data_IF_374295551373
#
_entry.id   IF_374295551373
#
_cell.length_a   1.000
_cell.length_b   1.000
_cell.length_c   1.000
_cell.angle_alpha   90.00
_cell.angle_beta   90.00
_cell.angle_gamma   90.00
#
_symmetry.space_group_name_H-M   'P 1'
#
loop_
_entity.id
_entity.type
_entity.pdbx_description
1 polymer ?
#
# COMPACT_ATOMS: atom_id res chain seq x y z
N UNK A 1 17.94 -12.58 -0.04
CA UNK A 1 17.70 -11.61 -0.41
C UNK A 1 17.14 -10.81 0.15
N UNK A 2 17.70 -9.99 1.15
CA UNK A 2 16.82 -9.25 1.74
C UNK A 2 18.09 -8.14 2.28
N UNK A 3 18.09 -7.02 1.79
CA UNK A 3 19.06 -6.02 1.70
C UNK A 3 18.61 -4.54 1.38
N UNK A 4 17.94 -3.79 1.74
CA UNK A 4 18.37 -2.50 1.06
C UNK A 4 17.83 -1.29 2.08
N UNK A 5 16.89 -1.95 3.61
CA UNK A 5 16.55 -1.00 4.35
C UNK A 5 17.65 -0.55 5.31
N UNK A 6 18.34 -1.28 5.43
CA UNK A 6 19.41 -1.28 6.44
C UNK A 6 20.48 -0.20 5.93
N UNK A 7 21.28 -0.45 4.47
CA UNK A 7 22.18 0.53 3.92
C UNK A 7 21.38 1.98 3.98
N UNK A 8 20.46 1.76 3.85
CA UNK A 8 19.99 3.23 3.71
C UNK A 8 20.07 4.11 5.43
N UNK A 9 19.85 3.35 6.28
CA UNK A 9 19.80 3.56 6.95
C UNK A 9 21.52 3.67 8.25
N UNK A 10 22.39 2.99 7.79
CA UNK A 10 24.06 2.90 7.82
C UNK A 10 24.20 4.52 7.10
N UNK A 11 24.47 5.06 6.16
CA UNK A 11 24.46 5.54 5.38
C UNK A 11 24.56 7.42 6.04
N UNK A 12 23.91 7.42 6.99
CA UNK A 12 23.15 8.83 7.78
C UNK A 12 24.40 8.57 8.75
N UNK A 13 24.90 7.27 9.70
CA UNK A 13 25.43 8.04 11.07
C UNK A 13 26.82 8.33 10.45
N UNK A 14 27.13 9.75 11.48
CA UNK A 14 28.22 10.23 11.22
C UNK A 14 28.56 11.28 10.26
N UNK A 15 27.24 11.82 9.48
CA UNK A 15 28.03 13.10 9.05
C UNK A 15 27.51 14.07 9.66
N UNK A 16 27.87 15.42 9.43
CA UNK A 16 27.74 16.67 10.18
C UNK A 16 26.66 17.05 9.57
N UNK A 17 25.77 18.34 10.08
CA UNK A 17 24.72 18.83 10.02
C UNK A 17 24.63 19.61 8.19
N UNK A 18 26.07 20.15 8.87
CA UNK A 18 26.22 20.80 6.59
C UNK A 18 26.08 19.93 5.66
N UNK A 19 26.61 18.70 5.77
CA UNK A 19 26.89 17.57 4.73
C UNK A 19 25.29 17.15 4.71
N UNK A 20 24.02 16.73 5.52
CA UNK A 20 22.91 16.88 5.68
C UNK A 20 22.16 17.75 5.17
N UNK A 21 22.40 19.33 5.01
CA UNK A 21 21.66 19.99 4.64
C UNK A 21 22.15 20.27 2.95
N UNK A 22 23.42 19.93 2.66
CA UNK A 22 23.72 19.83 1.16
C UNK A 22 23.09 19.22 0.51
N UNK A 23 22.94 18.10 1.00
CA UNK A 23 22.13 16.99 0.03
C UNK A 23 20.79 17.35 0.14
N UNK A 24 20.23 17.89 0.87
CA UNK A 24 18.81 18.49 0.59
C UNK A 24 18.73 19.83 -0.43
N UNK A 25 19.63 20.22 -0.70
CA UNK A 25 19.74 21.63 -1.54
C UNK A 25 19.61 21.34 -3.32
N UNK A 26 19.55 19.79 -3.40
CA UNK A 26 18.83 19.90 -4.93
C UNK A 26 18.07 20.46 -5.62
N UNK A 27 17.63 20.98 -6.31
CA UNK A 27 16.15 21.39 -6.88
C UNK A 27 15.24 20.63 -6.92
N UNK A 28 13.98 19.98 -6.52
CA UNK A 28 12.95 19.24 -6.29
C UNK A 28 12.62 18.90 -7.50
N UNK A 29 13.71 18.86 -8.69
CA UNK A 29 12.92 17.79 -9.96
C UNK A 29 13.22 16.66 -9.77
N UNK A 30 12.17 16.17 -9.84
CA UNK A 30 12.04 14.53 -10.11
C UNK A 30 13.25 13.22 -9.74
N UNK A 31 13.07 12.96 -8.52
CA UNK A 31 13.73 11.64 -8.10
C UNK A 31 13.34 10.65 -8.87
N UNK A 32 13.84 10.54 -9.98
CA UNK A 32 13.08 9.08 -10.77
C UNK A 32 13.41 8.22 -10.32
N UNK A 33 12.10 7.25 -10.19
CA UNK A 33 12.08 6.48 -9.69
C UNK A 33 13.03 5.30 -10.51
N UNK A 34 13.69 4.84 -9.52
CA UNK A 34 14.83 3.77 -9.93
C UNK A 34 14.86 2.59 -10.59
N UNK A 35 14.43 3.22 -12.26
CA UNK A 35 14.52 1.67 -13.22
C UNK A 35 13.31 0.82 -13.52
N UNK A 36 12.59 1.41 -12.43
CA UNK A 36 11.66 0.06 -12.09
C UNK A 36 10.02 0.84 -12.45
N UNK A 37 9.29 -0.07 -12.78
CA UNK A 37 8.24 0.15 -14.13
C UNK A 37 7.26 0.59 -12.76
N UNK A 38 6.06 1.35 -12.81
CA UNK A 38 4.63 1.56 -11.66
C UNK A 38 4.27 0.13 -11.65
N UNK A 39 3.79 0.11 -10.51
CA UNK A 39 2.53 -1.27 -10.28
C UNK A 39 1.42 -1.63 -11.22
N UNK A 40 0.95 -2.63 -11.92
CA UNK A 40 0.04 -2.69 -12.54
C UNK A 40 -1.25 -2.24 -12.79
N UNK A 41 -1.38 -1.91 -11.38
CA UNK A 41 -2.73 -1.67 -11.12
C UNK A 41 -2.99 0.52 -11.41
N UNK A 42 -1.51 0.72 -11.54
CA UNK A 42 -1.71 2.17 -12.38
C UNK A 42 -1.79 2.61 -14.08
N UNK A 43 -1.07 0.90 -14.76
CA UNK A 43 -0.97 0.99 -16.17
C UNK A 43 -2.47 0.66 -16.37
N UNK A 44 -3.30 -0.44 -16.25
CA UNK A 44 -4.27 -1.11 -16.63
C UNK A 44 -6.25 -0.45 -15.83
N UNK A 45 -6.89 -0.51 -16.42
CA UNK A 45 -8.28 -0.19 -15.97
C UNK A 45 -9.39 -1.52 -15.16
N UNK A 46 -8.17 -2.84 -15.27
CA UNK A 46 -8.31 -3.95 -14.65
C UNK A 46 -7.92 -4.13 -13.07
N UNK A 47 -7.53 -2.74 -12.87
CA UNK A 47 -7.44 -2.80 -11.23
C UNK A 47 -8.17 -3.68 -10.15
N UNK A 48 -9.62 -3.36 -10.77
CA UNK A 48 -10.88 -4.36 -9.81
C UNK A 48 -10.13 -5.78 -9.74
N UNK A 49 -9.98 -6.44 -11.33
CA UNK A 49 -9.35 -7.45 -11.62
C UNK A 49 -8.22 -8.12 -10.61
N UNK A 50 -7.36 -7.21 -10.74
CA UNK A 50 -5.88 -7.22 -10.17
C UNK A 50 -6.16 -7.33 -8.91
N UNK A 51 -7.20 -6.26 -8.34
CA UNK A 51 -7.47 -6.74 -6.47
C UNK A 51 -8.38 -7.61 -6.46
N UNK A 52 -8.75 -8.65 -7.22
CA UNK A 52 -9.14 -9.86 -6.89
C UNK A 52 -8.35 -10.64 -6.81
N UNK A 53 -7.57 -10.89 -7.84
CA UNK A 53 -6.83 -12.29 -7.80
C UNK A 53 -5.59 -11.85 -6.90
N UNK A 54 -5.19 -10.82 -6.30
CA UNK A 54 -4.10 -10.55 -5.24
C UNK A 54 -4.54 -10.55 -3.92
N UNK A 55 -6.04 -10.89 -3.77
CA UNK A 55 -6.71 -11.39 -2.54
C UNK A 55 -7.16 -12.70 -2.26
N UNK A 56 -7.39 -13.52 -3.59
CA UNK A 56 -7.22 -15.11 -3.85
C UNK A 56 -5.79 -15.66 -3.68
N UNK A 57 -4.80 -14.91 -4.16
CA UNK A 57 -3.23 -15.06 -3.78
C UNK A 57 -3.01 -15.08 -2.53
N UNK A 58 -3.30 -14.21 -1.71
CA UNK A 58 -2.63 -13.77 -0.18
C UNK A 58 -3.31 -14.75 0.54
N UNK A 59 -5.04 -14.82 0.22
CA UNK A 59 -6.06 -16.06 0.91
C UNK A 59 -5.34 -17.39 0.86
N UNK A 60 -5.64 -18.06 1.80
CA UNK A 60 -5.30 -20.10 1.57
C UNK A 60 -6.92 -20.27 1.61
N UNK A 61 -6.81 -20.89 0.77
CA UNK A 61 -8.41 -21.63 0.94
C UNK A 61 -8.87 -22.15 2.10
N UNK A 62 -10.08 -21.73 2.32
CA UNK A 62 -10.53 -21.72 3.55
C UNK A 62 -10.91 -23.40 3.75
N UNK A 63 -10.73 -24.00 4.83
CA UNK A 63 -11.06 -25.01 5.69
C UNK A 63 -12.21 -25.48 6.19
N UNK A 64 -13.31 -24.07 6.05
CA UNK A 64 -14.66 -24.07 6.97
C UNK A 64 -15.44 -25.28 6.61
N UNK A 65 -15.62 -25.67 6.75
CA UNK A 65 -16.86 -27.10 6.47
C UNK A 65 -18.13 -26.40 6.31
N UNK A 66 -18.69 -25.42 7.08
CA UNK A 66 -20.01 -24.72 6.85
C UNK A 66 -20.11 -23.59 5.69
N UNK A 67 -18.78 -23.72 4.81
CA UNK A 67 -18.75 -22.75 3.57
C UNK A 67 -19.74 -23.67 2.70
N UNK A 68 -20.94 -22.63 1.35
CA UNK A 68 -21.72 -23.46 0.73
C UNK A 68 -20.70 -24.05 -0.46
N UNK A 69 -21.46 -25.10 -1.28
CA UNK A 69 -20.81 -25.92 -2.00
C UNK A 69 -20.17 -25.39 -3.30
N UNK A 70 -20.71 -23.83 -3.31
CA UNK A 70 -19.83 -22.79 -4.55
C UNK A 70 -19.02 -21.53 -4.33
N UNK A 71 -18.73 -21.18 -2.87
CA UNK A 71 -18.30 -20.03 -2.19
C UNK A 71 -16.66 -20.19 -2.07
N UNK A 72 -16.12 -19.11 -2.68
CA UNK A 72 -15.23 -18.88 -2.86
C UNK A 72 -14.47 -18.45 -1.31
N UNK A 73 -14.22 -19.36 -0.19
CA UNK A 73 -13.60 -18.92 0.87
C UNK A 73 -12.01 -18.98 0.99
N UNK A 74 -11.67 -17.84 1.40
CA UNK A 74 -10.67 -17.65 2.42
C UNK A 74 -10.18 -17.18 3.34
N UNK A 75 -8.93 -17.76 4.13
CA UNK A 75 -8.29 -17.41 5.28
C UNK A 75 -7.53 -16.97 5.59
N UNK A 76 -7.50 -15.72 6.11
CA UNK A 76 -6.48 -14.82 5.64
C UNK A 76 -5.13 -14.80 7.05
N UNK A 77 -5.50 -15.14 7.87
CA UNK A 77 -4.77 -15.26 9.33
C UNK A 77 -5.36 -14.60 10.16
N UNK A 78 -4.42 -13.35 10.58
CA UNK A 78 -5.44 -12.52 11.45
C UNK A 78 -5.29 -11.19 10.85
N UNK A 79 -5.18 -11.30 9.54
CA UNK A 79 -5.30 -9.87 8.56
C UNK A 79 -6.91 -9.86 9.04
N UNK A 80 -7.69 -8.80 9.46
CA UNK A 80 -8.97 -8.78 9.71
C UNK A 80 -9.77 -7.94 9.42
N UNK A 81 -11.26 -7.46 8.60
CA UNK A 81 -11.56 -6.63 8.28
C UNK A 81 -10.99 -5.24 8.63
N UNK A 82 -11.51 -5.19 10.08
CA UNK A 82 -11.24 -4.06 10.78
C UNK A 82 -9.80 -3.55 10.39
N UNK A 83 -8.54 -4.28 10.66
CA UNK A 83 -7.09 -3.54 9.88
C UNK A 83 -7.22 -3.58 8.40
N UNK A 84 -7.91 -4.05 7.73
CA UNK A 84 -7.93 -3.37 5.97
C UNK A 84 -8.71 -1.76 6.34
N UNK A 85 -9.58 -1.75 6.88
CA UNK A 85 -10.69 -0.44 7.33
C UNK A 85 -9.36 0.55 8.04
N UNK A 86 -9.06 -0.07 8.74
CA UNK A 86 -8.06 1.03 9.28
C UNK A 86 -6.52 1.56 8.49
N UNK A 87 -6.38 1.03 7.52
CA UNK A 87 -4.98 1.07 6.56
C UNK A 87 -6.38 1.91 5.75
N UNK A 88 -7.13 1.46 5.63
CA UNK A 88 -8.14 2.15 3.93
C UNK A 88 -8.40 3.60 4.80
N UNK A 89 -8.74 4.35 5.57
CA UNK A 89 -8.93 5.03 6.57
C UNK A 89 -8.03 6.69 6.42
N UNK A 90 -6.98 6.06 6.06
CA UNK A 90 -5.45 6.89 5.69
C UNK A 90 -5.67 7.18 4.57
N UNK A 91 -6.15 6.89 3.81
CA UNK A 91 -6.12 7.01 2.25
C UNK A 91 -7.59 7.57 1.87
N UNK A 92 -8.42 7.29 2.50
CA UNK A 92 -9.59 8.14 2.28
C UNK A 92 -9.81 9.64 2.85
N UNK A 93 -9.10 9.88 3.75
CA UNK A 93 -8.75 11.03 4.48
C UNK A 93 -8.17 12.35 3.26
N UNK A 94 -7.12 11.46 2.88
CA UNK A 94 -6.72 12.08 1.39
C UNK A 94 -7.47 12.26 0.26
N UNK A 95 -8.13 10.98 0.13
CA UNK A 95 -8.86 10.71 -1.48
C UNK A 95 -9.81 11.69 -1.46
N UNK A 96 -10.78 12.32 -0.16
CA UNK A 96 -11.69 13.07 0.22
C UNK A 96 -11.52 14.75 -0.45
N UNK A 97 -10.30 14.96 0.30
CA UNK A 97 -9.65 16.57 0.39
C UNK A 97 -9.10 16.51 -1.03
N UNK A 98 -8.47 15.17 -2.02
CA UNK A 98 -8.31 15.55 -3.30
C UNK A 98 -9.64 15.79 -4.28
N UNK A 99 -10.59 15.04 -4.11
CA UNK A 99 -11.74 15.21 -4.58
C UNK A 99 -12.70 16.43 -4.65
N UNK A 100 -12.26 16.98 -3.98
CA UNK A 100 -12.55 18.73 -3.43
C UNK A 100 -12.08 18.95 -4.07
N UNK A 101 -10.49 19.27 -4.77
CA UNK A 101 -9.66 19.94 -5.43
C UNK A 101 -8.39 20.40 -4.86
N UNK A 102 -8.43 19.39 -3.85
CA UNK A 102 -7.25 19.82 -2.83
C UNK A 102 -5.90 19.28 -3.57
N UNK A 103 -5.02 19.54 -3.15
CA UNK A 103 -3.76 19.54 -3.52
C UNK A 103 -3.11 17.98 -2.85
N UNK A 104 -1.60 17.29 -3.85
CA UNK A 104 -1.26 16.11 -2.82
C UNK A 104 -0.08 16.81 -2.46
N UNK A 105 0.53 16.74 -1.66
CA UNK A 105 1.92 17.02 -1.12
C UNK A 105 2.69 15.97 -1.04
N UNK A 106 4.32 15.42 -1.19
CA UNK A 106 5.13 14.44 -0.58
C UNK A 106 4.88 14.29 0.74
N UNK A 107 4.64 15.20 1.48
CA UNK A 107 4.38 14.85 3.21
C UNK A 107 2.97 13.95 3.34
N UNK A 108 1.96 14.20 2.60
CA UNK A 108 0.92 13.26 2.78
C UNK A 108 1.38 12.43 2.35
N UNK A 109 1.75 12.11 0.94
CA UNK A 109 2.29 9.98 0.65
C UNK A 109 3.50 9.74 1.82
N UNK A 110 4.36 10.57 2.29
CA UNK A 110 4.91 10.35 2.81
C UNK A 110 4.38 9.59 4.82
N UNK A 111 3.61 10.26 4.66
CA UNK A 111 2.73 10.08 6.25
C UNK A 111 1.95 9.07 6.21
N UNK A 112 1.45 8.05 5.09
CA UNK A 112 0.36 7.35 4.66
C UNK A 112 1.37 5.97 4.96
N UNK A 113 3.04 6.17 4.20
CA UNK A 113 3.78 5.38 3.83
C UNK A 113 4.06 4.61 5.12
N UNK A 114 4.90 6.02 6.16
CA UNK A 114 5.39 5.99 7.32
C UNK A 114 4.61 4.81 8.54
N UNK A 115 2.92 5.38 8.31
CA UNK A 115 2.08 4.49 8.44
C UNK A 115 1.47 3.17 8.48
N UNK A 116 2.01 2.58 7.11
CA UNK A 116 1.70 1.05 6.52
C UNK A 116 3.07 0.52 6.92
N UNK A 117 3.94 1.10 7.02
CA UNK A 117 5.21 0.53 7.47
C UNK A 117 5.68 0.16 8.68
N UNK A 118 4.70 1.14 9.64
CA UNK A 118 4.57 0.59 10.86
C UNK A 118 3.78 -0.06 11.03
N UNK A 119 2.37 -0.16 10.78
CA UNK A 119 1.13 -1.66 10.82
C UNK A 119 2.06 -2.83 10.54
N UNK A 120 2.75 -2.84 9.30
CA UNK A 120 3.70 -4.02 8.79
C UNK A 120 4.62 -4.34 9.76
N UNK A 121 5.23 -3.53 10.14
CA UNK A 121 6.63 -3.96 11.81
C UNK A 121 5.73 -4.79 12.93
N UNK A 122 4.28 -4.55 12.89
CA UNK A 122 3.69 -5.05 14.14
C UNK A 122 3.07 -6.25 13.29
N UNK A 123 2.52 -6.16 12.31
CA UNK A 123 1.64 -7.16 12.27
C UNK A 123 2.30 -8.29 10.42
N UNK A 124 2.46 -9.04 10.95
CA UNK A 124 3.20 -9.70 9.83
C UNK A 124 1.85 -10.40 8.15
N UNK A 125 0.73 -10.22 8.82
CA UNK A 125 -0.53 -10.70 7.97
C UNK A 125 -0.76 -9.18 7.38
N UNK A 126 -0.28 -8.08 8.07
CA UNK A 126 -0.50 -6.97 7.24
C UNK A 126 0.85 -6.70 6.27
N UNK A 127 1.95 -6.49 6.54
CA UNK A 127 3.43 -6.52 6.04
C UNK A 127 2.83 -7.81 4.77
N UNK A 128 2.58 -8.70 4.64
CA UNK A 128 2.21 -10.07 3.51
C UNK A 128 1.25 -9.40 2.62
N UNK A 129 -0.02 -8.77 3.39
CA UNK A 129 -1.05 -7.70 2.44
C UNK A 129 -0.56 -6.52 1.44
N UNK A 130 0.53 -6.07 1.92
CA UNK A 130 1.16 -4.80 1.83
C UNK A 130 2.21 -5.38 0.48
N UNK A 131 3.12 -6.41 0.54
CA UNK A 131 3.83 -6.99 0.05
C UNK A 131 3.05 -7.72 -1.24
N UNK A 132 2.23 -8.32 -1.14
CA UNK A 132 1.28 -9.17 -2.18
C UNK A 132 0.48 -7.80 -2.85
N UNK A 133 -0.35 -6.63 -2.29
CA UNK A 133 -0.43 -5.75 -3.20
C UNK A 133 0.21 -5.00 -3.64
N UNK A 134 1.29 -4.67 -3.35
CA UNK A 134 1.97 -3.69 -4.00
C UNK A 134 1.87 -1.95 -3.93
N UNK A 135 1.21 -2.32 -2.46
CA UNK A 135 0.51 -0.80 -2.01
C UNK A 135 2.09 0.38 -1.50
N UNK A 136 2.84 -0.28 -0.95
CA UNK A 136 4.13 0.72 -0.60
C UNK A 136 4.72 0.79 -1.58
N UNK A 137 4.86 -0.06 -2.61
CA UNK A 137 5.61 0.56 -4.16
C UNK A 137 4.38 1.49 -4.53
N UNK A 138 3.15 1.07 -4.91
CA UNK A 138 2.76 2.11 -5.27
C UNK A 138 2.38 3.69 -4.52
N UNK A 139 3.09 4.09 -3.40
CA UNK A 139 2.74 5.62 -2.91
C UNK A 139 4.34 5.96 -3.51
N UNK A 140 5.05 5.15 -4.12
CA UNK A 140 6.56 5.84 -4.43
C UNK A 140 6.36 6.40 -5.89
N UNK A 141 5.08 5.61 -6.58
CA UNK A 141 4.70 6.18 -8.15
C UNK A 141 3.95 6.99 -8.28
N UNK A 142 3.45 7.44 -7.01
CA UNK A 142 2.05 8.61 -6.63
C UNK A 142 2.30 10.02 -7.19
N UNK A 143 3.69 10.35 -5.95
CA UNK A 143 4.31 11.50 -6.22
C UNK A 143 3.08 12.67 -5.82
N UNK A 144 3.19 13.89 -6.87
CA UNK A 144 1.40 14.48 -6.70
C UNK A 144 0.51 14.50 -7.60
N UNK A 145 0.49 13.41 -8.89
CA UNK A 145 -0.27 13.17 -9.61
C UNK A 145 -1.86 12.44 -8.69
N UNK A 146 -2.49 13.41 -8.94
CA UNK A 146 -4.10 13.05 -8.69
C UNK A 146 -4.55 12.06 -9.18
N UNK A 147 -4.18 11.51 -10.46
CA UNK A 147 -5.12 11.00 -11.15
C UNK A 147 -4.73 9.57 -10.47
N UNK A 148 -3.12 9.31 -10.76
CA UNK A 148 -2.56 8.01 -10.03
C UNK A 148 -3.31 7.94 -8.76
N UNK A 149 -3.15 8.91 -7.63
CA UNK A 149 -3.26 8.79 -6.17
C UNK A 149 -5.38 8.30 -6.13
N UNK A 150 -5.88 8.76 -6.96
CA UNK A 150 -7.28 8.22 -7.09
C UNK A 150 -7.42 7.31 -7.50
N UNK A 151 -6.54 6.44 -8.48
CA UNK A 151 -6.37 4.89 -9.18
C UNK A 151 -6.06 3.91 -8.02
N UNK A 152 -5.03 4.72 -6.79
CA UNK A 152 -4.39 3.82 -5.65
C UNK A 152 -5.41 3.66 -4.76
N UNK A 153 -6.31 4.65 -4.66
CA UNK A 153 -7.14 4.58 -3.48
C UNK A 153 -8.64 3.81 -3.94
N UNK A 154 -8.84 3.63 -5.56
CA UNK A 154 -9.78 2.51 -5.65
C UNK A 154 -8.90 1.27 -5.48
N UNK A 155 -7.86 1.39 -6.01
CA UNK A 155 -7.71 0.10 -5.58
C UNK A 155 -7.30 -0.53 -4.54
N UNK A 156 -6.95 0.54 -3.36
CA UNK A 156 -6.48 -0.08 -2.01
C UNK A 156 -8.65 -0.64 -1.52
N UNK A 157 -9.56 0.22 -2.15
CA UNK A 157 -11.01 -0.10 -1.96
C UNK A 157 -11.46 -1.39 -2.63
N UNK A 158 -11.11 -1.74 -4.22
CA UNK A 158 -11.30 -3.22 -4.30
C UNK A 158 -10.63 -4.01 -3.54
N UNK A 159 -9.47 -3.80 -2.92
CA UNK A 159 -8.78 -4.98 -1.79
C UNK A 159 -9.35 -5.14 -0.76
N UNK A 160 -10.31 -4.00 -0.18
CA UNK A 160 -10.93 -4.26 1.15
C UNK A 160 -12.07 -5.29 0.79
N UNK A 161 -12.54 -4.27 -0.48
CA UNK A 161 -13.91 -5.42 -0.66
C UNK A 161 -13.87 -6.85 -0.82
N UNK A 162 -13.20 -7.32 -1.79
CA UNK A 162 -12.46 -8.70 -1.85
C UNK A 162 -11.96 -9.46 -0.55
N UNK A 163 -11.29 -8.47 -0.12
CA UNK A 163 -10.62 -9.65 1.57
C UNK A 163 -12.50 -9.90 1.83
N UNK A 164 -13.07 -8.33 2.65
CA UNK A 164 -14.48 -9.01 2.64
C UNK A 164 -15.51 -9.92 2.45
N UNK A 165 -15.03 -9.87 0.96
CA UNK A 165 -16.24 -10.75 0.30
C UNK A 165 -15.48 -12.13 0.50
N UNK A 166 -14.24 -12.52 0.42
CA UNK A 166 -13.75 -13.89 0.76
C UNK A 166 -13.45 -14.02 2.14
N UNK A 167 -13.14 -13.68 3.15
CA UNK A 167 -12.95 -13.78 4.65
C UNK A 167 -14.07 -14.98 4.90
N UNK A 168 -13.38 -16.38 5.08
CA UNK A 168 -13.96 -17.00 6.30
C UNK A 168 -14.07 -16.71 7.84
N UNK A 169 -13.77 -15.62 7.83
CA UNK A 169 -14.06 -14.96 9.61
C UNK A 169 -14.47 -13.43 9.13
N UNK A 170 -15.49 -13.03 10.05
CA UNK A 170 -16.15 -12.06 10.03
C UNK A 170 -15.88 -11.50 11.20
N UNK A 171 -15.13 -9.99 11.59
CA UNK A 171 -15.12 -9.60 12.60
C UNK A 171 -15.98 -8.22 13.24
#
# INVERSE_FOLDING_TARGET
MASDWKDALGGLIGKTPEEVARTQRQPAGQKASSGKEPPAFFSRDDYVDLADQCMQRLGRPSKNKWNKENEIKRNYGELTSSQMRNLFALVTRLYNRVTIGGEITPADIGSIKVRMVYDAGRKADVQSFLQESGLLRGLDFIGTDKGRFLRYARYMEALVAYHYYYTDKKD
#
